data_IF_125655313765
#
_entry.id   IF_125655313765
#
_cell.length_a   1.000
_cell.length_b   1.000
_cell.length_c   1.000
_cell.angle_alpha   90.00
_cell.angle_beta   90.00
_cell.angle_gamma   90.00
#
_symmetry.space_group_name_H-M   'P 1'
#
loop_
_entity.id
_entity.type
_entity.pdbx_description
1 polymer ?
#
# COMPACT_ATOMS: atom_id res chain seq x y z
N UNK A 1 -49.90 21.02 10.34
CA UNK A 1 -48.22 21.98 9.88
C UNK A 1 -48.21 22.18 8.86
N UNK A 2 -48.00 24.05 8.94
CA UNK A 2 -47.91 24.37 7.78
C UNK A 2 -46.88 24.88 7.11
N UNK A 3 -47.05 24.19 5.63
CA UNK A 3 -45.53 24.72 5.19
C UNK A 3 -44.13 25.58 5.06
N UNK A 4 -44.87 26.53 5.51
CA UNK A 4 -44.35 28.28 4.95
C UNK A 4 -43.79 28.58 6.71
N UNK A 5 -43.46 27.74 7.68
CA UNK A 5 -42.82 28.13 8.79
C UNK A 5 -41.56 27.49 9.17
N UNK A 6 -41.39 26.87 8.16
CA UNK A 6 -40.06 25.85 8.21
C UNK A 6 -38.77 26.34 7.00
N UNK A 7 -39.38 27.27 6.21
CA UNK A 7 -38.61 27.60 5.63
C UNK A 7 -37.66 29.20 5.97
N UNK A 8 -38.55 30.02 7.12
CA UNK A 8 -37.79 30.87 7.66
C UNK A 8 -37.00 31.00 8.47
N UNK A 9 -37.02 29.89 9.51
CA UNK A 9 -35.72 29.34 10.47
C UNK A 9 -34.84 29.10 9.94
N UNK A 10 -34.61 28.79 8.69
CA UNK A 10 -33.21 27.91 7.71
C UNK A 10 -32.26 29.08 7.41
N UNK A 11 -33.04 30.74 7.38
CA UNK A 11 -32.30 31.62 6.92
C UNK A 11 -32.03 32.74 7.83
N UNK A 12 -31.78 32.38 9.42
CA UNK A 12 -30.81 32.88 10.09
C UNK A 12 -29.61 32.42 11.02
N UNK A 13 -30.27 30.67 10.60
CA UNK A 13 -28.56 29.95 11.62
C UNK A 13 -27.52 29.68 10.48
N UNK A 14 -27.55 30.28 8.86
CA UNK A 14 -26.14 29.82 7.94
C UNK A 14 -25.62 31.33 8.04
N UNK A 15 -25.31 32.13 8.43
CA UNK A 15 -24.29 33.11 8.15
C UNK A 15 -23.24 33.50 9.30
N UNK A 16 -22.99 32.17 10.43
CA UNK A 16 -21.83 32.08 11.03
C UNK A 16 -20.24 31.52 10.95
N UNK A 17 -21.28 30.10 9.93
CA UNK A 17 -19.83 28.99 9.80
C UNK A 17 -19.28 29.84 8.77
N UNK A 18 -19.05 30.67 7.40
CA UNK A 18 -18.31 30.83 6.56
C UNK A 18 -17.31 31.78 6.80
N UNK A 19 -15.95 31.36 7.36
CA UNK A 19 -14.80 32.42 7.61
C UNK A 19 -13.90 31.73 9.08
N UNK A 20 -13.37 30.53 8.88
CA UNK A 20 -12.20 29.77 8.82
C UNK A 20 -11.63 29.29 7.72
N UNK A 21 -10.53 29.57 7.59
CA UNK A 21 -9.09 28.86 6.50
C UNK A 21 -9.47 27.79 7.08
N UNK A 22 -9.32 26.85 6.18
CA UNK A 22 -9.23 25.22 6.32
C UNK A 22 -7.70 25.63 6.82
N UNK A 23 -6.89 25.66 7.76
CA UNK A 23 -5.75 25.11 8.54
C UNK A 23 -5.89 23.82 8.33
N UNK A 24 -5.14 22.96 7.25
CA UNK A 24 -5.41 21.49 6.94
C UNK A 24 -4.61 21.00 8.17
N UNK A 25 -4.95 19.99 9.47
CA UNK A 25 -4.31 19.93 10.29
C UNK A 25 -3.63 18.42 10.06
N UNK A 26 -2.28 18.63 10.37
CA UNK A 26 -1.77 17.23 10.44
C UNK A 26 -2.40 16.62 12.18
N UNK A 27 -3.14 15.52 11.11
CA UNK A 27 -3.55 14.86 12.76
C UNK A 27 -3.12 13.73 12.99
N UNK A 28 -2.02 13.76 13.82
CA UNK A 28 -0.95 13.01 14.57
C UNK A 28 -1.21 12.82 15.96
N UNK A 29 -2.33 12.46 16.43
CA UNK A 29 -2.41 12.02 17.89
C UNK A 29 -1.01 11.27 18.29
N UNK A 30 -0.48 11.88 19.25
CA UNK A 30 0.82 11.25 19.88
C UNK A 30 0.17 10.14 20.39
N UNK A 31 0.74 9.09 19.96
CA UNK A 31 0.28 7.78 20.33
C UNK A 31 -1.04 6.56 19.65
N UNK A 32 -1.03 7.69 18.77
CA UNK A 32 -2.18 7.04 17.13
C UNK A 32 -0.82 5.53 16.90
N UNK A 33 -1.48 4.54 16.61
CA UNK A 33 -1.08 3.56 15.92
C UNK A 33 -1.21 3.30 14.34
N UNK A 34 -1.87 4.74 13.87
CA UNK A 34 -1.47 5.12 12.80
C UNK A 34 -1.17 6.64 12.43
N UNK A 35 -0.96 6.54 11.17
CA UNK A 35 -0.33 7.96 10.79
C UNK A 35 -0.66 8.30 9.43
N UNK A 36 -1.22 9.48 9.34
CA UNK A 36 -2.18 9.92 8.18
C UNK A 36 -2.09 11.27 7.58
N UNK A 37 -0.86 11.36 6.73
CA UNK A 37 -0.30 12.76 6.51
C UNK A 37 -0.34 12.95 5.00
N UNK A 38 -1.07 14.41 4.42
CA UNK A 38 -1.11 14.79 3.64
C UNK A 38 -0.13 15.71 3.25
N UNK A 39 0.66 15.90 1.38
CA UNK A 39 1.24 17.29 0.43
C UNK A 39 2.05 17.00 -0.33
N UNK A 40 2.74 17.70 -1.21
CA UNK A 40 3.15 17.52 -2.11
C UNK A 40 4.30 16.72 -2.50
N UNK A 41 4.91 16.32 -1.72
CA UNK A 41 6.39 15.10 -2.55
C UNK A 41 5.74 13.86 -1.95
N UNK A 42 5.96 12.90 -2.45
CA UNK A 42 5.36 11.65 -2.06
C UNK A 42 6.46 10.76 -0.86
N UNK A 43 7.66 10.86 -1.32
CA UNK A 43 8.27 10.77 -0.33
C UNK A 43 8.75 11.45 0.88
N UNK A 44 8.45 12.67 0.77
CA UNK A 44 8.50 13.65 2.37
C UNK A 44 6.93 12.77 3.30
N UNK A 45 5.52 12.33 2.56
CA UNK A 45 4.65 12.19 3.24
C UNK A 45 5.00 10.86 3.74
N UNK A 46 6.29 9.60 3.13
CA UNK A 46 6.50 8.70 3.77
C UNK A 46 7.14 8.76 4.83
N UNK A 47 8.34 9.73 4.82
CA UNK A 47 9.13 9.80 5.50
C UNK A 47 8.18 10.52 7.01
N UNK A 48 7.54 11.28 6.94
CA UNK A 48 6.72 12.60 7.92
C UNK A 48 6.22 10.98 8.79
N UNK A 49 5.12 10.48 7.39
CA UNK A 49 4.31 9.15 8.13
C UNK A 49 5.42 8.59 9.31
N UNK A 50 6.20 7.76 8.64
CA UNK A 50 7.09 6.70 9.23
C UNK A 50 7.67 7.37 10.70
N UNK A 51 8.25 8.55 10.84
CA UNK A 51 8.65 9.47 11.76
C UNK A 51 7.77 9.95 12.78
N UNK A 52 6.04 10.17 12.44
CA UNK A 52 5.06 10.35 13.19
C UNK A 52 4.54 9.08 14.02
N UNK A 53 4.90 7.90 13.15
CA UNK A 53 5.25 6.28 14.26
C UNK A 53 6.31 6.12 14.78
N UNK A 54 7.17 6.71 15.28
CA UNK A 54 8.70 6.51 15.79
C UNK A 54 9.46 6.47 15.72
N UNK A 55 10.03 6.54 13.69
CA UNK A 55 10.93 6.64 13.03
C UNK A 55 10.86 5.19 12.55
N UNK A 56 11.59 4.91 11.27
CA UNK A 56 12.02 3.88 10.77
C UNK A 56 13.17 2.63 11.75
N UNK A 57 13.92 2.65 12.75
CA UNK A 57 14.76 2.72 13.51
C UNK A 57 13.84 1.75 14.46
N UNK A 58 12.35 1.71 15.03
CA UNK A 58 11.27 1.49 15.61
C UNK A 58 11.43 0.31 14.94
N UNK A 59 10.83 -0.18 13.70
CA UNK A 59 10.60 -0.98 12.68
C UNK A 59 12.07 -2.36 12.56
N UNK A 60 12.91 -1.45 12.24
CA UNK A 60 14.14 -2.55 11.58
C UNK A 60 14.88 -2.13 12.52
N UNK A 61 15.71 -3.49 12.47
CA UNK A 61 17.20 -3.55 13.26
C UNK A 61 18.17 -3.26 12.31
N UNK A 62 19.61 -2.86 13.10
CA UNK A 62 20.90 -3.16 12.02
C UNK A 62 20.67 -4.65 12.34
N UNK A 63 21.25 -4.81 10.99
CA UNK A 63 21.58 -5.94 10.23
C UNK A 63 20.26 -7.08 9.71
N UNK A 64 18.81 -6.45 9.63
CA UNK A 64 18.09 -7.02 9.04
C UNK A 64 18.50 -7.40 7.56
N UNK A 65 17.62 -8.36 7.03
CA UNK A 65 17.12 -8.29 5.62
C UNK A 65 15.64 -8.43 6.04
N UNK A 66 15.24 -7.03 4.89
CA UNK A 66 13.70 -6.61 4.70
C UNK A 66 13.10 -6.64 3.40
N UNK A 67 12.39 -7.27 3.29
CA UNK A 67 11.79 -7.32 2.21
C UNK A 67 10.36 -6.29 1.93
N UNK A 68 10.99 -5.36 1.35
CA UNK A 68 9.33 -4.15 0.58
C UNK A 68 8.79 -5.00 -0.32
N UNK A 69 7.12 -5.38 -0.05
CA UNK A 69 6.22 -5.50 -1.13
C UNK A 69 5.58 -4.31 -1.30
N UNK A 70 5.51 -4.03 -2.74
CA UNK A 70 4.81 -2.81 -3.36
C UNK A 70 3.96 -3.59 -4.19
N UNK A 71 3.10 -2.90 -4.56
CA UNK A 71 2.38 -2.86 -5.97
C UNK A 71 2.73 -3.28 -6.95
N UNK A 72 2.98 -3.89 -7.81
CA UNK A 72 3.45 -4.04 -9.13
C UNK A 72 2.37 -4.55 -10.05
N UNK A 73 1.15 -4.97 -9.55
CA UNK A 73 0.00 -5.92 -10.37
C UNK A 73 0.23 -5.38 -12.01
N UNK A 74 0.34 -4.58 -12.48
CA UNK A 74 -0.34 -4.06 -14.10
C UNK A 74 1.18 -3.46 -14.48
N UNK A 75 1.00 -3.88 -16.00
CA UNK A 75 2.04 -3.28 -17.10
C UNK A 75 1.29 -1.74 -17.00
N UNK A 76 1.61 -1.02 -16.34
CA UNK A 76 1.29 0.81 -16.05
C UNK A 76 2.25 1.46 -15.89
N UNK A 77 2.19 2.97 -16.39
CA UNK A 77 2.88 3.87 -16.09
C UNK A 77 2.49 4.28 -14.90
N UNK A 78 3.33 4.88 -13.40
CA UNK A 78 3.13 5.59 -12.43
C UNK A 78 1.63 6.77 -12.68
N UNK A 79 1.71 7.03 -14.08
CA UNK A 79 0.82 8.68 -14.38
C UNK A 79 -0.87 7.89 -13.90
N UNK A 80 -1.04 6.44 -14.70
CA UNK A 80 -2.30 5.52 -14.71
C UNK A 80 -2.69 4.92 -13.23
N UNK A 81 -1.73 4.66 -11.99
CA UNK A 81 -2.14 4.66 -10.46
C UNK A 81 -2.38 3.12 -10.62
N UNK A 82 -2.00 2.47 -11.42
CA UNK A 82 -2.06 0.54 -11.50
C UNK A 82 -1.15 0.10 -10.35
N UNK A 83 -0.15 0.47 -9.64
CA UNK A 83 0.64 -0.04 -9.19
C UNK A 83 1.40 1.37 -8.15
N UNK A 84 2.22 0.68 -7.04
CA UNK A 84 2.44 2.34 -6.16
C UNK A 84 3.56 2.61 -6.54
N UNK A 85 3.16 3.86 -6.36
CA UNK A 85 4.59 4.99 -6.85
C UNK A 85 5.54 4.60 -6.29
N UNK A 86 6.63 4.98 -7.19
CA UNK A 86 7.89 5.00 -7.67
C UNK A 86 8.81 5.52 -6.06
N UNK A 87 8.65 6.66 -6.07
CA UNK A 87 9.10 7.77 -4.94
C UNK A 87 8.81 7.06 -3.75
N UNK A 88 7.47 6.32 -3.49
CA UNK A 88 7.41 5.80 -2.11
C UNK A 88 7.69 4.38 -2.04
N UNK A 89 8.12 3.46 -2.63
CA UNK A 89 8.66 2.50 -2.95
C UNK A 89 10.69 3.06 -2.25
N UNK A 90 10.76 3.63 -3.12
CA UNK A 90 12.71 4.24 -2.95
C UNK A 90 12.91 4.96 -1.98
N UNK A 91 11.34 5.80 -1.22
CA UNK A 91 11.93 6.01 0.53
C UNK A 91 11.87 5.34 1.22
N UNK A 92 11.03 4.01 0.95
CA UNK A 92 10.88 3.14 2.17
C UNK A 92 12.09 2.57 1.81
N UNK A 93 12.79 1.88 1.04
CA UNK A 93 13.93 1.19 0.72
C UNK A 93 15.34 2.07 1.43
N UNK A 94 15.23 3.16 1.28
CA UNK A 94 16.10 4.76 1.82
C UNK A 94 15.87 4.62 2.89
N UNK A 95 14.91 4.72 3.92
CA UNK A 95 14.63 4.65 5.08
C UNK A 95 15.56 3.26 6.24
N UNK A 96 14.57 2.61 5.50
CA UNK A 96 15.19 0.94 5.74
C UNK A 96 16.63 0.84 5.25
N UNK A 97 17.51 1.06 5.07
CA UNK A 97 18.79 0.91 4.73
C UNK A 97 19.29 2.15 5.91
N UNK A 98 18.84 2.71 5.87
CA UNK A 98 19.63 4.45 7.07
C UNK A 98 19.08 3.63 8.08
N UNK A 99 18.08 3.30 8.61
CA UNK A 99 17.89 2.26 10.16
C UNK A 99 18.57 1.43 10.14
N UNK A 100 19.52 0.91 9.17
CA UNK A 100 20.88 0.04 9.23
C UNK A 100 20.07 -1.82 8.89
N UNK A 101 19.23 -2.23 7.92
CA UNK A 101 19.08 -3.04 7.57
C UNK A 101 20.34 -3.01 6.65
N UNK A 102 20.83 -4.59 6.52
CA UNK A 102 21.97 -5.08 5.35
C UNK A 102 21.61 -5.17 4.13
N UNK A 103 20.21 -5.66 4.06
CA UNK A 103 19.91 -5.42 2.85
C UNK A 103 18.19 -5.56 2.42
N UNK A 104 18.14 -4.77 1.72
CA UNK A 104 17.13 -4.34 1.47
C UNK A 104 16.03 -4.90 -0.21
N UNK A 105 15.65 -5.90 -0.28
CA UNK A 105 14.55 -6.59 -1.39
C UNK A 105 13.51 -6.22 -1.62
N UNK A 106 13.57 -5.98 -2.84
CA UNK A 106 12.13 -5.37 -3.53
C UNK A 106 11.33 -6.49 -4.28
N UNK A 107 10.02 -7.37 -3.91
CA UNK A 107 9.33 -8.14 -5.04
C UNK A 107 8.08 -8.20 -4.71
N UNK A 108 7.65 -8.80 -6.36
CA UNK A 108 6.33 -8.49 -6.06
C UNK A 108 5.58 -9.65 -7.60
N UNK A 109 4.75 -10.54 -7.08
CA UNK A 109 4.20 -10.85 -8.87
C UNK A 109 2.99 -10.65 -9.27
N UNK A 110 3.28 -10.20 -10.35
CA UNK A 110 2.56 -9.13 -11.14
C UNK A 110 1.71 -9.94 -12.03
N UNK A 111 0.31 -9.50 -12.67
CA UNK A 111 -0.60 -10.58 -13.39
C UNK A 111 0.25 -10.20 -14.89
N UNK A 112 0.93 -9.26 -15.36
CA UNK A 112 1.39 -8.89 -16.55
C UNK A 112 3.07 -9.74 -16.49
N UNK A 113 4.00 -9.94 -17.87
CA UNK A 113 5.24 -10.16 -18.11
C UNK A 113 6.07 -9.41 -16.59
N UNK A 114 6.77 -10.12 -15.93
CA UNK A 114 7.10 -9.51 -14.56
C UNK A 114 8.05 -8.15 -14.75
N UNK A 115 9.02 -8.40 -15.70
CA UNK A 115 10.42 -7.76 -16.49
C UNK A 115 9.70 -6.50 -16.73
N UNK A 116 8.67 -6.55 -18.06
CA UNK A 116 7.95 -5.50 -18.88
C UNK A 116 7.46 -4.72 -17.40
N UNK A 117 6.08 -4.99 -16.60
CA UNK A 117 5.85 -4.67 -15.27
C UNK A 117 6.49 -3.84 -14.46
N UNK A 118 7.97 -3.95 -13.88
CA UNK A 118 8.70 -3.48 -13.24
C UNK A 118 9.06 -2.62 -13.60
N UNK A 119 9.70 -2.85 -14.96
CA UNK A 119 10.40 -1.62 -15.66
C UNK A 119 9.03 -0.63 -16.01
N UNK A 120 7.71 -0.98 -16.52
CA UNK A 120 6.58 0.29 -16.82
C UNK A 120 6.25 1.12 -15.94
N UNK A 121 6.46 0.25 -14.79
CA UNK A 121 5.98 0.77 -13.42
C UNK A 121 7.00 2.13 -12.42
N UNK A 122 8.24 2.25 -13.51
CA UNK A 122 9.14 2.89 -12.66
C UNK A 122 9.89 2.25 -11.64
N UNK A 123 9.14 1.67 -10.29
CA UNK A 123 9.47 0.94 -9.59
C UNK A 123 10.56 0.27 -9.15
N UNK A 124 11.02 -0.63 -9.99
CA UNK A 124 12.42 -1.27 -10.15
C UNK A 124 13.59 -0.39 -10.62
N UNK A 125 13.39 0.82 -11.76
CA UNK A 125 14.67 1.68 -11.46
C UNK A 125 14.70 2.61 -10.14
N UNK A 126 13.80 3.24 -9.68
CA UNK A 126 13.43 3.83 -8.48
C UNK A 126 14.42 3.13 -6.68
N UNK A 127 13.59 1.52 -6.86
CA UNK A 127 14.50 0.83 -5.77
C UNK A 127 15.73 0.41 -6.17
N UNK A 128 16.05 0.31 -7.18
CA UNK A 128 17.58 -0.12 -7.23
C UNK A 128 18.45 1.29 -7.47
N UNK A 129 18.32 2.85 -7.81
CA UNK A 129 18.64 3.93 -7.32
C UNK A 129 18.53 4.33 -5.80
N UNK A 130 17.92 3.77 -5.40
CA UNK A 130 17.81 3.43 -3.92
C UNK A 130 18.83 2.36 -2.93
N UNK A 131 19.07 1.59 -3.83
CA UNK A 131 20.23 0.51 -2.76
C UNK A 131 19.52 -0.92 -2.79
N UNK A 132 18.06 -1.01 -3.15
CA UNK A 132 17.25 -1.86 -3.13
C UNK A 132 17.93 -3.28 -4.07
N UNK A 133 18.01 -4.90 -3.86
CA UNK A 133 17.88 -5.75 -4.80
C UNK A 133 16.30 -5.84 -5.42
N UNK A 134 16.63 -5.89 -6.08
CA UNK A 134 15.06 -5.74 -6.83
C UNK A 134 14.99 -6.95 -8.06
N UNK A 135 13.98 -8.23 -7.24
CA UNK A 135 13.96 -9.35 -7.37
C UNK A 135 12.83 -9.52 -8.55
N UNK A 136 12.85 -10.51 -9.00
CA UNK A 136 11.92 -10.53 -10.48
C UNK A 136 10.49 -12.75 -9.95
N UNK A 137 9.84 -13.10 -9.87
CA UNK A 137 9.23 -13.51 -9.25
C UNK A 137 9.78 -14.94 -10.27
N UNK A 138 10.26 -15.70 -9.39
CA UNK A 138 11.08 -17.05 -9.95
C UNK A 138 10.26 -18.37 -9.22
N UNK A 139 9.61 -19.42 -10.16
CA UNK A 139 8.73 -21.10 -9.61
C UNK A 139 10.24 -21.40 -8.56
N UNK A 140 11.15 -21.38 -9.14
CA UNK A 140 12.09 -22.29 -8.13
C UNK A 140 12.62 -21.75 -6.88
N UNK A 141 11.56 -20.64 -6.72
CA UNK A 141 12.05 -19.41 -5.07
C UNK A 141 10.55 -19.93 -4.26
N UNK A 142 9.69 -20.57 -4.67
CA UNK A 142 8.32 -21.61 -4.08
C UNK A 142 8.62 -22.37 -3.23
N UNK A 143 7.46 -21.93 -2.14
CA UNK A 143 7.37 -23.25 -0.93
C UNK A 143 6.12 -23.38 -0.79
N UNK A 144 5.48 -24.29 -1.16
CA UNK A 144 4.36 -24.84 -0.14
C UNK A 144 4.47 -24.66 1.14
N UNK A 145 3.52 -23.51 1.74
CA UNK A 145 3.41 -23.82 3.36
C UNK A 145 1.40 -23.77 3.71
N UNK A 146 1.53 -24.43 5.03
CA UNK A 146 0.14 -24.49 5.27
C UNK A 146 0.26 -22.33 5.71
N UNK A 147 -1.00 -22.17 5.21
CA UNK A 147 -1.37 -20.39 5.71
C UNK A 147 -2.37 -21.09 6.75
N UNK A 148 -3.06 -21.93 7.27
CA UNK A 148 -3.85 -22.05 8.27
C UNK A 148 -4.84 -21.57 8.22
N UNK A 149 -5.44 -20.88 7.43
CA UNK A 149 -6.80 -19.97 7.15
C UNK A 149 -7.59 -21.01 6.92
N UNK A 150 -9.41 -20.10 7.10
CA UNK A 150 -10.31 -20.24 7.05
C UNK A 150 -10.34 -21.85 5.77
N UNK A 151 -10.45 -20.31 4.99
CA UNK A 151 -10.24 -20.82 3.02
C UNK A 151 -9.22 -21.55 2.96
N UNK A 152 -7.81 -20.63 2.91
CA UNK A 152 -6.31 -21.14 2.44
C UNK A 152 -5.88 -22.07 3.37
N UNK A 153 -6.20 -23.63 3.58
CA UNK A 153 -5.40 -24.55 4.50
C UNK A 153 -3.52 -24.27 4.08
N UNK A 154 -3.45 -24.00 2.98
CA UNK A 154 -2.15 -24.54 2.10
C UNK A 154 -1.52 -23.80 0.94
N UNK A 155 -0.65 -23.07 0.99
CA UNK A 155 -0.43 -22.76 -0.61
C UNK A 155 1.13 -22.00 -0.78
N UNK A 156 1.08 -21.68 -2.49
CA UNK A 156 2.55 -21.74 -2.60
C UNK A 156 3.00 -20.29 -2.18
N UNK A 157 4.27 -19.47 -1.78
CA UNK A 157 4.52 -18.80 -1.17
C UNK A 157 6.27 -18.38 -1.67
N UNK A 158 6.53 -17.54 -2.30
CA UNK A 158 7.68 -17.04 -2.25
C UNK A 158 8.67 -16.86 -1.25
N UNK A 159 9.59 -17.53 -1.07
CA UNK A 159 10.69 -18.02 -0.21
C UNK A 159 11.04 -16.62 0.48
N UNK A 160 11.59 -15.64 -0.52
CA UNK A 160 11.60 -13.94 0.00
C UNK A 160 10.43 -13.69 1.25
N UNK A 161 8.97 -14.22 1.33
CA UNK A 161 8.53 -13.77 2.30
C UNK A 161 8.00 -14.41 3.64
N UNK A 162 9.02 -15.42 3.73
CA UNK A 162 8.84 -16.21 4.63
C UNK A 162 10.08 -16.53 5.63
N UNK A 163 11.39 -16.44 4.40
CA UNK A 163 12.41 -16.41 5.11
C UNK A 163 13.67 -15.34 5.60
N UNK A 164 12.48 -14.03 4.89
CA UNK A 164 13.32 -12.80 5.68
C UNK A 164 13.04 -12.11 7.38
N UNK A 165 14.17 -10.98 7.79
CA UNK A 165 13.83 -10.87 8.98
C UNK A 165 12.41 -9.82 9.65
N UNK A 166 12.15 -9.03 8.37
CA UNK A 166 11.36 -7.62 7.97
C UNK A 166 10.51 -7.70 6.93
N UNK A 167 9.38 -7.56 6.87
CA UNK A 167 8.21 -7.40 5.52
C UNK A 167 7.77 -5.88 5.60
N UNK A 168 7.67 -5.11 4.72
CA UNK A 168 7.16 -4.22 4.45
C UNK A 168 5.80 -4.06 3.55
N UNK A 169 5.19 -3.93 3.96
CA UNK A 169 3.68 -3.91 2.97
C UNK A 169 3.58 -2.56 2.47
N UNK A 170 3.46 -2.55 1.14
CA UNK A 170 3.33 -1.11 0.50
C UNK A 170 2.53 -1.12 -0.82
N UNK A 171 0.91 -1.28 -0.38
CA UNK A 171 -0.26 -1.35 -0.95
C UNK A 171 -0.16 0.71 -1.73
N UNK A 172 -1.38 0.82 -3.18
CA UNK A 172 -1.92 1.28 -3.52
C UNK A 172 -3.24 1.22 -3.50
N UNK A 173 -3.57 2.60 -2.83
CA UNK A 173 -5.24 2.66 -2.89
C UNK A 173 -5.58 2.87 -4.35
N UNK A 174 -6.60 2.03 -4.36
CA UNK A 174 -7.20 1.46 -5.93
C UNK A 174 -8.64 0.94 -6.12
N UNK A 175 -9.57 1.66 -6.85
CA UNK A 175 -10.83 0.77 -7.26
C UNK A 175 -10.70 -0.76 -7.29
N UNK A 176 -11.36 -1.57 -6.95
CA UNK A 176 -11.50 -2.72 -8.05
C UNK A 176 -12.66 -3.37 -7.97
N UNK A 177 -13.15 -4.08 -9.05
CA UNK A 177 -14.60 -4.09 -9.62
C UNK A 177 -14.96 -4.91 -8.45
N UNK A 178 -14.29 -6.28 -8.05
CA UNK A 178 -14.37 -7.39 -6.87
C UNK A 178 -14.95 -6.61 -5.57
N UNK A 179 -13.62 -6.56 -5.02
CA UNK A 179 -13.29 -6.11 -3.46
C UNK A 179 -13.76 -4.50 -3.17
N UNK A 180 -14.17 -3.51 -4.24
CA UNK A 180 -14.25 -2.12 -4.40
C UNK A 180 -13.04 -1.44 -4.29
N UNK A 181 -11.96 -1.80 -3.07
CA UNK A 181 -10.90 -1.47 -2.82
C UNK A 181 -9.51 -2.13 -3.08
N UNK A 182 -8.53 -2.30 -3.28
CA UNK A 182 -7.20 -2.20 -3.44
C UNK A 182 -6.31 -1.75 -1.64
N UNK A 183 -6.15 -2.34 -0.86
CA UNK A 183 -5.68 -1.50 0.58
C UNK A 183 -4.19 -2.64 0.72
N UNK A 184 -4.10 -2.69 1.80
CA UNK A 184 -2.93 -3.61 2.60
C UNK A 184 -3.15 -4.84 2.64
N UNK A 185 -4.46 -5.28 2.86
CA UNK A 185 -4.77 -6.69 3.14
C UNK A 185 -4.58 -7.74 1.50
N UNK A 186 -5.25 -6.84 0.40
CA UNK A 186 -5.80 -6.92 -0.95
C UNK A 186 -3.74 -7.73 -1.57
N UNK A 187 -2.88 -6.81 -1.05
CA UNK A 187 -1.77 -6.63 -1.29
C UNK A 187 -0.97 -8.21 -1.54
N UNK A 188 -1.42 -9.04 -1.09
CA UNK A 188 -0.69 -10.26 -0.46
C UNK A 188 -0.93 -11.56 -1.54
N UNK A 189 -1.87 -11.06 -2.40
CA UNK A 189 -1.88 -11.76 -3.56
C UNK A 189 -0.80 -11.97 -4.17
N UNK A 190 -0.01 -10.80 -4.52
CA UNK A 190 1.20 -10.44 -4.82
C UNK A 190 2.73 -11.51 -4.49
N UNK A 191 2.50 -11.93 -3.32
CA UNK A 191 3.39 -12.83 -2.63
C UNK A 191 2.99 -13.98 -3.01
N UNK A 192 2.35 -14.54 -3.35
CA UNK A 192 2.01 -16.00 -3.94
C UNK A 192 1.90 -16.19 -5.57
N UNK A 193 2.59 -17.44 -5.00
CA UNK A 193 2.59 -18.50 -6.62
C UNK A 193 1.23 -18.92 -7.10
N UNK A 194 1.28 -20.01 -7.87
CA UNK A 194 0.04 -21.14 -7.91
C UNK A 194 -0.68 -20.69 -8.96
N UNK A 195 -1.67 -21.41 -8.67
CA UNK A 195 -2.67 -20.54 -9.44
C UNK A 195 -3.68 -19.48 -8.62
N UNK A 196 -3.17 -18.55 -8.92
CA UNK A 196 -3.94 -17.45 -8.09
C UNK A 196 -5.33 -17.19 -8.42
N UNK A 197 -5.63 -17.51 -9.84
CA UNK A 197 -7.14 -17.20 -10.48
C UNK A 197 -7.86 -17.44 -8.89
N UNK A 198 -7.82 -19.25 -8.85
CA UNK A 198 -8.96 -19.73 -7.73
C UNK A 198 -9.16 -19.06 -6.50
N UNK A 199 -7.96 -17.81 -5.60
CA UNK A 199 -8.60 -16.75 -4.70
C UNK A 199 -9.22 -16.15 -5.52
N UNK A 200 -9.90 -15.90 -6.44
CA UNK A 200 -11.44 -15.09 -6.51
C UNK A 200 -12.39 -15.56 -6.29
N UNK A 201 -12.71 -16.64 -6.01
CA UNK A 201 -13.70 -17.66 -5.64
C UNK A 201 -14.44 -17.17 -3.98
N UNK A 202 -13.46 -16.91 -3.44
CA UNK A 202 -13.92 -16.30 -2.22
C UNK A 202 -12.57 -15.10 -1.85
N UNK A 203 -12.56 -14.79 -2.59
CA UNK A 203 -11.61 -13.53 -2.40
C UNK A 203 -11.47 -12.79 -0.95
N UNK A 204 -12.47 -12.51 0.24
CA UNK A 204 -12.68 -11.74 0.85
C UNK A 204 -11.58 -12.61 1.83
N UNK A 205 -12.30 -13.70 2.11
CA UNK A 205 -11.90 -15.21 2.94
C UNK A 205 -10.46 -15.25 2.57
N UNK A 206 -9.81 -15.67 1.27
CA UNK A 206 -8.26 -15.06 0.80
C UNK A 206 -7.43 -14.38 1.67
N UNK A 207 -8.01 -12.96 1.74
CA UNK A 207 -7.69 -11.99 1.89
C UNK A 207 -7.52 -11.69 3.50
N UNK A 208 -8.61 -11.86 4.43
CA UNK A 208 -8.54 -12.18 5.63
C UNK A 208 -7.49 -13.56 6.24
N UNK A 209 -7.45 -14.11 5.19
CA UNK A 209 -5.99 -15.91 5.90
C UNK A 209 -4.96 -14.54 5.56
N UNK A 210 -4.73 -14.39 4.27
CA UNK A 210 -3.29 -14.21 3.59
C UNK A 210 -3.12 -12.94 5.03
N UNK A 211 -3.86 -11.76 5.47
CA UNK A 211 -3.30 -10.45 6.06
C UNK A 211 -3.17 -11.48 7.94
N UNK A 212 -3.99 -12.38 7.91
CA UNK A 212 -3.53 -13.31 9.33
C UNK A 212 -2.12 -14.12 9.44
N UNK A 213 -1.20 -14.48 8.07
CA UNK A 213 -0.55 -15.37 7.79
C UNK A 213 0.77 -14.20 8.29
N UNK A 214 0.73 -13.28 7.06
CA UNK A 214 2.11 -12.66 6.38
C UNK A 214 2.58 -11.59 8.03
N UNK A 215 1.34 -11.30 8.81
CA UNK A 215 2.07 -9.88 9.67
C UNK A 215 3.27 -9.27 9.18
N UNK A 216 3.31 -7.92 8.71
CA UNK A 216 4.62 -7.18 7.82
C UNK A 216 4.39 -6.25 9.27
N UNK A 217 5.69 -6.26 9.43
CA UNK A 217 6.19 -4.91 10.58
C UNK A 217 5.78 -3.51 10.28
N UNK A 218 5.42 -3.64 9.20
CA UNK A 218 4.51 -1.80 8.25
C UNK A 218 4.21 -2.11 7.37
N UNK A 219 3.02 -1.37 7.50
CA UNK A 219 2.40 -1.21 6.29
C UNK A 219 2.49 0.79 5.70
N UNK A 220 2.58 0.65 4.46
CA UNK A 220 2.86 2.44 3.90
C UNK A 220 1.93 2.12 2.71
N UNK A 221 0.57 2.48 2.57
CA UNK A 221 -0.49 2.40 1.88
C UNK A 221 -0.42 4.02 1.26
N UNK A 222 0.29 3.84 -0.10
CA UNK A 222 0.42 4.83 -1.38
C UNK A 222 -1.12 5.22 -1.77
N UNK A 223 -1.18 6.46 -1.15
CA UNK A 223 -2.69 7.02 -1.66
C UNK A 223 -2.82 8.52 -1.99
N UNK A 224 -0.72 8.71 -2.77
CA UNK A 224 -0.80 9.82 -3.50
C UNK A 224 -1.50 10.16 -4.88
N UNK A 225 -1.38 9.31 -6.01
CA UNK A 225 -1.88 9.05 -7.02
C UNK A 225 -2.97 8.35 -6.54
N UNK A 226 -4.18 8.47 -6.98
CA UNK A 226 -5.32 6.62 -6.95
C UNK A 226 -6.18 6.57 -8.16
N UNK A 227 -5.86 5.28 -8.35
CA UNK A 227 -6.92 5.06 -9.97
C UNK A 227 -8.48 4.76 -9.07
N UNK A 228 -9.05 5.74 -9.56
CA UNK A 228 -10.40 6.17 -8.30
C UNK A 228 -11.92 5.22 -8.89
N UNK A 229 -11.66 4.71 -10.35
CA UNK A 229 -12.89 4.25 -11.04
C UNK A 229 -11.87 2.96 -11.88
N UNK A 230 -12.61 2.17 -12.76
CA UNK A 230 -12.35 1.22 -13.98
C UNK A 230 -10.90 0.64 -13.39
N UNK A 231 -10.36 -0.01 -12.33
CA UNK A 231 -9.43 -0.20 -11.65
C UNK A 231 -10.38 -2.06 -11.83
N UNK A 232 -9.18 -2.92 -11.43
CA UNK A 232 -8.04 -3.15 -10.94
C UNK A 232 -6.94 -2.27 -11.96
N UNK A 233 -6.79 -2.71 -13.28
CA UNK A 233 -5.67 -2.66 -14.32
C UNK A 233 -6.12 -0.91 -14.22
N UNK A 234 -7.24 -0.01 -14.87
CA UNK A 234 -7.36 1.11 -15.22
C UNK A 234 -6.65 0.91 -17.16
N UNK A 235 -6.47 2.14 -17.17
CA UNK A 235 -5.43 2.42 -17.95
C UNK A 235 -5.76 4.22 -18.73
N UNK A 236 -7.27 4.70 -18.16
CA UNK A 236 -7.68 6.35 -18.40
C UNK A 236 -7.22 6.90 -17.80
N UNK A 237 -6.17 8.15 -17.92
CA UNK A 237 -5.85 9.52 -16.88
C UNK A 237 -7.27 9.94 -16.17
N UNK A 238 -8.56 10.01 -16.42
CA UNK A 238 -9.29 10.52 -16.39
C UNK A 238 -9.95 9.78 -14.95
N UNK A 239 -9.59 8.15 -14.87
CA UNK A 239 -10.12 7.73 -14.03
C UNK A 239 -8.73 7.39 -12.89
N UNK A 240 -7.95 8.83 -12.82
CA UNK A 240 -7.22 8.52 -11.59
C UNK A 240 -7.08 9.87 -10.93
N UNK A 241 -6.87 10.51 -9.96
CA UNK A 241 -6.94 11.68 -8.95
C UNK A 241 -5.83 11.64 -8.47
N UNK A 242 -5.67 12.44 -7.67
CA UNK A 242 -4.27 13.12 -6.97
C UNK A 242 -4.71 13.01 -5.62
N UNK A 243 -4.50 12.66 -4.41
CA UNK A 243 -5.24 12.30 -3.47
C UNK A 243 -4.55 13.16 -2.47
N UNK A 244 -3.02 12.81 -2.75
CA UNK A 244 -1.84 13.50 -2.01
C UNK A 244 -1.72 13.15 -0.40
N UNK A 245 -1.89 11.58 -0.25
CA UNK A 245 -1.99 11.00 0.87
C UNK A 245 -1.13 9.79 1.06
N UNK A 246 -0.54 9.97 2.37
CA UNK A 246 0.03 8.63 2.51
C UNK A 246 -0.11 7.89 3.95
N UNK A 247 -0.64 6.80 4.36
CA UNK A 247 -1.08 6.43 5.31
C UNK A 247 -0.42 5.22 5.67
N UNK A 248 0.02 5.08 7.13
CA UNK A 248 1.14 4.26 7.88
C UNK A 248 0.66 3.82 9.24
N UNK A 249 1.04 2.62 9.49
CA UNK A 249 0.82 1.75 10.45
C UNK A 249 0.92 0.46 10.45
N UNK A 250 1.12 -0.36 11.65
CA UNK A 250 1.65 -1.71 12.21
C UNK A 250 0.42 -2.53 12.04
N UNK A 251 -0.91 -2.40 12.08
CA UNK A 251 -2.23 -2.78 12.08
C UNK A 251 -2.53 -2.77 10.57
N UNK A 252 -2.07 -3.54 9.79
CA UNK A 252 -2.13 -3.78 8.23
C UNK A 252 -3.85 -4.04 7.84
N UNK A 253 -4.82 -4.38 8.92
CA UNK A 253 -6.33 -4.17 8.63
C UNK A 253 -6.53 -2.79 8.75
N UNK A 254 -6.20 -1.80 9.67
CA UNK A 254 -6.81 -0.28 9.64
C UNK A 254 -5.73 0.32 8.26
N UNK A 255 -4.90 -0.12 7.24
CA UNK A 255 -4.05 0.49 6.43
C UNK A 255 -4.52 -0.05 5.65
#
# INVERSE_FOLDING_TARGET
MKRRTFIKDLAWGSLVVSLRPWSWAQSATPGSPIAVVQGDSPGQLVTTAVNLLGGMSKFISRGDVVVVKPNIGWDRTPKQAACTNPEVVATVVKLALEAGAKEVKVLDNPCNPARRTYARSGIAKAAKAAGAKVLFPNPHRLKKVSIHGEWLKEWEVYTEFIETDKIINVPIAKHHSLSRLTMGMKNWLGALGGNRNQLHQKLDQAMVDLAAFFKPTLTILDGYRILWRNGPQGGRLSDVKLAKTVIAGQDYVAV
#
